data_IF_779355289178
#
_entry.id   IF_779355289178
#
_cell.length_a   1.000
_cell.length_b   1.000
_cell.length_c   1.000
_cell.angle_alpha   90.00
_cell.angle_beta   90.00
_cell.angle_gamma   90.00
#
_symmetry.space_group_name_H-M   'P 1'
#
loop_
_entity.id
_entity.type
_entity.pdbx_description
1 polymer ?
#
# COMPACT_ATOMS: atom_id res chain seq x y z
N UNK A 1 4.63 10.12 -13.45
CA UNK A 1 4.16 10.00 -12.49
C UNK A 1 5.66 9.97 -11.57
N UNK A 2 5.52 11.19 -10.81
CA UNK A 2 6.78 10.74 -9.89
C UNK A 2 6.16 10.39 -8.36
N UNK A 3 5.80 9.50 -8.01
CA UNK A 3 5.69 8.59 -7.03
C UNK A 3 6.87 8.24 -6.78
N UNK A 4 6.92 7.89 -5.68
CA UNK A 4 8.58 6.96 -4.80
C UNK A 4 7.92 5.87 -5.32
N UNK A 5 8.42 5.12 -6.06
CA UNK A 5 8.82 3.60 -5.82
C UNK A 5 9.59 2.79 -4.78
N UNK A 6 10.44 3.55 -3.85
CA UNK A 6 10.45 2.94 -2.70
C UNK A 6 10.56 3.75 -1.80
N UNK A 7 10.40 3.67 -0.54
CA UNK A 7 10.50 4.17 0.77
C UNK A 7 11.39 3.50 1.61
N UNK A 8 12.38 3.60 2.29
CA UNK A 8 12.73 3.30 3.63
C UNK A 8 12.76 4.13 4.35
N UNK A 9 12.07 3.59 5.83
CA UNK A 9 11.67 4.72 6.90
C UNK A 9 11.82 3.67 8.04
N UNK A 10 11.06 4.57 9.07
CA UNK A 10 10.63 3.62 10.28
C UNK A 10 9.58 4.42 10.76
N UNK A 11 8.01 4.00 10.73
CA UNK A 11 7.08 4.68 10.29
C UNK A 11 6.07 4.11 11.28
N UNK A 12 5.99 4.81 12.25
CA UNK A 12 5.20 3.88 14.45
C UNK A 12 3.80 3.59 13.46
N UNK A 13 3.33 2.43 14.52
CA UNK A 13 2.04 2.33 13.70
C UNK A 13 1.65 2.81 15.44
N UNK A 14 0.39 3.21 14.90
CA UNK A 14 -0.95 3.62 16.53
C UNK A 14 -0.75 2.20 17.12
N UNK A 15 -1.02 2.11 18.40
CA UNK A 15 -1.43 0.84 19.29
C UNK A 15 -2.45 0.35 19.09
N UNK A 16 -2.30 -1.12 19.28
CA UNK A 16 -3.54 -1.67 19.13
C UNK A 16 -4.31 -2.35 17.74
N UNK A 17 -3.52 -1.78 16.43
CA UNK A 17 -3.61 -1.92 15.19
C UNK A 17 -2.92 -3.35 14.63
N UNK A 18 -4.08 -4.12 14.04
CA UNK A 18 -3.76 -5.20 13.56
C UNK A 18 -2.95 -5.07 12.06
N UNK A 19 -1.41 -5.63 11.71
CA UNK A 19 -1.06 -5.42 10.41
C UNK A 19 -1.97 -5.23 9.00
N UNK A 20 -3.23 -5.59 9.05
CA UNK A 20 -3.92 -5.26 8.03
C UNK A 20 -3.93 -3.77 7.83
N UNK A 21 -5.14 -3.35 9.40
CA UNK A 21 -5.38 -1.96 9.78
C UNK A 21 -3.88 -1.18 9.77
N UNK A 22 -2.67 -1.58 9.92
CA UNK A 22 -1.41 -0.66 10.13
C UNK A 22 -0.78 -0.33 8.44
N UNK A 23 -1.35 -1.48 7.58
CA UNK A 23 -0.84 -1.12 6.08
C UNK A 23 -1.75 -0.05 5.60
N UNK A 24 -2.87 -0.31 6.10
CA UNK A 24 -3.96 1.24 5.25
C UNK A 24 -3.81 2.52 5.96
N UNK A 25 -3.53 2.50 7.40
CA UNK A 25 -3.46 3.38 8.07
C UNK A 25 -2.01 4.37 7.29
N UNK A 26 -1.17 3.35 7.09
CA UNK A 26 0.61 3.55 6.34
C UNK A 26 0.05 4.71 5.58
N UNK A 27 -0.54 3.40 4.33
CA UNK A 27 -1.03 4.46 2.95
C UNK A 27 -1.52 5.76 3.37
N UNK A 28 -2.32 5.60 4.15
CA UNK A 28 -3.67 7.22 4.16
C UNK A 28 -2.33 8.13 4.75
N UNK A 29 -1.34 7.92 5.63
CA UNK A 29 -0.62 8.36 6.22
C UNK A 29 -0.26 9.61 5.23
N UNK A 30 0.45 8.71 4.07
CA UNK A 30 1.19 9.14 2.49
C UNK A 30 0.19 9.78 1.70
N UNK A 31 -0.76 9.58 1.84
CA UNK A 31 -1.66 10.20 0.91
C UNK A 31 -1.71 11.35 -0.40
N UNK A 32 -0.91 11.98 0.42
CA UNK A 32 -0.77 13.45 -0.07
C UNK A 32 0.60 13.33 -1.17
N UNK A 33 1.46 12.58 -0.54
CA UNK A 33 3.14 12.02 -1.44
C UNK A 33 2.61 10.69 -2.20
N UNK A 34 1.43 10.32 -2.43
CA UNK A 34 1.14 9.45 -3.34
C UNK A 34 -0.15 10.28 -4.18
N UNK A 35 -0.80 11.05 -4.03
CA UNK A 35 -1.94 11.29 -4.64
C UNK A 35 -3.12 10.63 -4.32
N UNK A 36 -3.09 9.97 -3.82
CA UNK A 36 -4.66 9.26 -3.10
C UNK A 36 -5.80 9.52 -2.20
N UNK A 37 -7.12 9.67 -2.54
CA UNK A 37 -8.52 10.16 -2.25
C UNK A 37 -8.75 9.53 -2.02
N UNK A 38 -9.66 9.67 -0.93
CA UNK A 38 -11.17 8.60 -0.28
C UNK A 38 -10.53 7.59 0.55
N UNK A 39 -10.77 5.82 0.38
CA UNK A 39 -10.99 5.27 1.02
C UNK A 39 -9.87 4.30 1.06
N UNK A 40 -8.32 4.17 1.71
CA UNK A 40 -7.32 3.26 1.40
C UNK A 40 -8.14 1.77 0.92
N UNK A 41 -8.38 1.19 1.39
CA UNK A 41 -9.48 0.29 1.65
C UNK A 41 -10.30 -0.57 0.06
N UNK A 42 -11.05 0.95 -0.64
CA UNK A 42 -11.33 1.00 -1.68
C UNK A 42 -10.19 0.89 -2.64
N UNK A 43 -9.02 1.47 -2.54
CA UNK A 43 -7.99 1.77 -3.39
C UNK A 43 -7.01 0.37 -3.67
N UNK A 44 -7.05 -0.36 -2.14
CA UNK A 44 -5.73 -1.40 -2.38
C UNK A 44 -6.55 -2.54 -1.78
N UNK A 45 -6.22 -3.78 -2.46
CA UNK A 45 -6.02 -5.03 -2.34
C UNK A 45 -5.26 -5.70 -1.63
N UNK A 46 -5.39 -6.05 -0.20
CA UNK A 46 -4.13 -6.81 0.22
C UNK A 46 -4.11 -8.25 -0.60
N UNK A 47 -3.20 -8.94 -1.45
CA UNK A 47 -2.82 -10.19 -2.37
C UNK A 47 -2.13 -11.13 -1.89
N UNK A 48 -1.41 -10.52 -0.87
CA UNK A 48 -0.73 -11.87 -0.30
C UNK A 48 -0.43 -10.96 0.63
N UNK A 49 0.27 -12.03 2.06
CA UNK A 49 1.10 -11.78 3.27
C UNK A 49 2.35 -12.89 2.91
N UNK A 50 4.10 -12.42 3.05
CA UNK A 50 4.68 -13.22 3.13
C UNK A 50 5.87 -12.90 4.28
N UNK A 51 6.20 -13.44 5.29
CA UNK A 51 6.82 -13.71 6.09
C UNK A 51 8.45 -14.40 5.84
N UNK A 52 9.29 -12.88 6.29
CA UNK A 52 10.69 -13.27 5.95
C UNK A 52 10.94 -13.79 7.69
N UNK A 53 11.67 -14.59 8.09
CA UNK A 53 12.07 -15.05 9.03
C UNK A 53 13.37 -14.92 9.33
N UNK A 54 14.20 -14.35 8.52
CA UNK A 54 15.49 -14.44 8.55
C UNK A 54 15.40 -12.91 9.24
N UNK A 55 14.84 -11.62 8.42
CA UNK A 55 14.91 -10.15 8.80
C UNK A 55 14.27 -9.94 9.82
N UNK A 56 13.09 -10.96 10.14
CA UNK A 56 12.28 -10.48 11.45
C UNK A 56 10.65 -9.13 10.61
N UNK A 57 10.75 -9.89 9.38
CA UNK A 57 9.82 -8.89 8.56
C UNK A 57 8.47 -9.38 7.94
N UNK A 58 7.60 -9.09 7.91
CA UNK A 58 6.20 -9.77 7.45
C UNK A 58 5.92 -8.57 6.09
N UNK A 59 6.30 -8.94 4.73
CA UNK A 59 5.43 -8.05 3.94
C UNK A 59 4.41 -8.38 3.26
N UNK A 60 3.62 -7.41 3.36
CA UNK A 60 2.16 -7.17 2.76
C UNK A 60 2.13 -6.54 1.60
N UNK A 61 1.86 -7.85 0.17
CA UNK A 61 1.68 -6.93 -0.99
C UNK A 61 0.40 -6.89 -1.26
N UNK A 62 0.60 -5.76 -2.19
CA UNK A 62 -0.80 -5.26 -2.61
C UNK A 62 -1.04 -4.89 -3.85
N UNK A 63 -2.16 -4.87 -4.04
CA UNK A 63 -2.60 -3.99 -6.19
C UNK A 63 -3.43 -2.68 -5.71
N UNK A 64 -3.50 -1.95 -6.71
CA UNK A 64 -4.11 -0.94 -6.59
C UNK A 64 -5.74 -1.16 -7.40
N UNK A 65 -6.75 -1.10 -6.87
CA UNK A 65 -8.45 -1.02 -7.28
C UNK A 65 -8.40 0.36 -7.75
N UNK A 66 -9.06 -0.03 -9.23
CA UNK A 66 -10.22 1.41 -9.89
C UNK A 66 -11.84 1.08 -9.77
N UNK A 67 -12.69 1.14 -9.70
CA UNK A 67 -13.60 0.95 -9.64
C UNK A 67 -14.30 -0.97 -9.50
N UNK A 68 -13.97 -1.35 -8.90
CA UNK A 68 -13.90 -2.94 -8.20
C UNK A 68 -12.70 -3.89 -9.44
N UNK A 69 -12.09 -3.02 -10.22
CA UNK A 69 -11.08 -3.74 -10.90
C UNK A 69 -9.63 -3.03 -10.62
N UNK A 70 -8.98 -4.56 -10.48
CA UNK A 70 -6.98 -4.46 -10.06
C UNK A 70 -6.53 -3.60 -11.44
N UNK A 71 -5.66 -2.56 -11.00
CA UNK A 71 -4.96 -2.21 -12.04
C UNK A 71 -3.43 -3.16 -12.16
N UNK A 72 -3.56 -3.54 -13.08
CA UNK A 72 -2.08 -4.36 -13.11
C UNK A 72 -1.03 -3.20 -13.60
N UNK A 73 0.00 -4.22 -12.61
CA UNK A 73 1.15 -3.85 -12.96
C UNK A 73 1.63 -2.34 -11.66
N UNK A 74 0.54 -2.04 -10.75
CA UNK A 74 0.97 -2.05 -10.03
C UNK A 74 1.05 -2.82 -8.48
N UNK A 75 1.98 -3.16 -8.44
CA UNK A 75 2.30 -4.41 -7.36
C UNK A 75 2.64 -3.30 -6.61
N UNK A 76 2.42 -3.45 -5.62
CA UNK A 76 3.11 -2.42 -4.16
C UNK A 76 3.32 -3.65 -2.90
N UNK A 77 4.18 -3.42 -2.09
CA UNK A 77 4.06 -3.89 -0.91
C UNK A 77 5.08 -3.06 0.10
N UNK A 78 4.66 -3.34 1.63
CA UNK A 78 5.09 -2.77 2.57
C UNK A 78 5.51 -3.78 3.62
N UNK A 79 6.94 -3.05 4.14
CA UNK A 79 7.46 -4.37 5.22
C UNK A 79 7.30 -3.73 6.14
N UNK A 80 7.16 -4.49 7.29
CA UNK A 80 6.25 -4.12 8.45
C UNK A 80 7.26 -5.07 9.36
N UNK A 81 7.77 -4.66 10.31
CA UNK A 81 8.44 -5.35 11.86
C UNK A 81 7.85 -6.27 12.46
N UNK A 82 8.61 -7.19 13.91
CA UNK A 82 7.82 -7.78 14.77
C UNK A 82 6.18 -6.89 15.28
N UNK A 83 6.49 -5.45 15.43
CA UNK A 83 5.38 -4.32 16.13
C UNK A 83 4.30 -3.78 15.06
N UNK A 84 4.37 -4.50 14.17
CA UNK A 84 4.00 -3.48 12.89
C UNK A 84 4.26 -2.41 12.54
N UNK A 85 5.54 -2.14 12.99
CA UNK A 85 5.84 -0.58 12.44
C UNK A 85 6.31 -0.74 10.53
N UNK A 86 5.66 0.08 10.25
CA UNK A 86 6.47 0.21 9.01
C UNK A 86 7.75 0.72 8.29
N UNK A 87 8.63 -0.15 7.76
CA UNK A 87 10.34 -0.12 7.69
C UNK A 87 10.17 -0.13 6.53
N UNK A 88 9.67 -0.24 5.24
CA UNK A 88 9.97 0.11 3.87
C UNK A 88 8.36 -0.33 2.99
N UNK A 89 8.32 0.57 1.99
CA UNK A 89 7.31 0.56 1.06
C UNK A 89 7.87 0.27 -0.43
N UNK A 90 7.48 -0.65 -1.02
CA UNK A 90 8.14 -0.86 -2.49
C UNK A 90 6.81 -0.80 -3.20
N UNK A 91 6.68 -0.53 -4.51
CA UNK A 91 6.23 -0.39 -6.03
C UNK A 91 5.98 0.64 -6.31
N UNK A 92 5.16 0.56 -7.69
CA UNK A 92 4.42 2.34 -7.85
C UNK A 92 3.00 2.55 -6.80
N UNK A 93 2.44 3.26 -6.93
CA UNK A 93 1.10 3.92 -6.84
C UNK A 93 0.69 4.96 -8.25
N UNK A 94 -0.04 4.52 -8.96
CA UNK A 94 -0.63 5.48 -10.30
C UNK A 94 -1.30 6.35 -9.25
N UNK A 95 -0.78 7.41 -9.87
CA UNK A 95 -1.60 8.75 -8.48
C UNK A 95 -2.78 8.60 -9.86
N UNK A 96 -4.56 9.86 -8.93
CA UNK A 96 -5.17 10.30 -9.39
C UNK A 96 -5.82 9.46 -10.56
N UNK A 97 -6.11 8.36 -10.33
CA UNK A 97 -7.05 6.99 -11.20
C UNK A 97 -8.45 7.65 -11.44
N UNK A 98 -8.87 8.12 -10.72
CA UNK A 98 -10.26 8.63 -10.38
C UNK A 98 -10.29 10.01 -11.74
N UNK A 99 -8.70 9.93 -12.21
CA UNK A 99 -9.03 11.41 -13.37
C UNK A 99 -8.60 10.50 -14.87
N UNK A 100 -8.25 9.39 -14.51
CA UNK A 100 -7.69 8.61 -15.81
C UNK A 100 -8.76 7.96 -16.16
N UNK A 101 -9.16 8.76 -17.59
CA UNK A 101 -9.92 7.69 -18.23
C UNK A 101 -9.82 6.02 -18.34
N UNK A 102 -9.53 5.43 -17.88
CA UNK A 102 -9.23 3.91 -17.34
C UNK A 102 -10.39 3.29 -17.75
N UNK A 103 -10.58 2.14 -18.92
CA UNK A 103 -11.38 1.67 -19.27
C UNK A 103 -11.92 0.57 -17.85
N UNK A 104 -13.37 0.99 -17.49
CA UNK A 104 -13.41 0.03 -16.33
C UNK A 104 -14.84 -0.58 -16.33
N UNK A 105 -15.02 -0.99 -17.88
CA UNK A 105 -16.32 -2.35 -17.97
C UNK A 105 -15.83 -3.25 -18.21
N UNK A 106 -15.98 -4.27 -17.35
CA UNK A 106 -15.80 -5.65 -17.46
C UNK A 106 -17.02 -6.21 -18.58
#
# INVERSE_FOLDING_TARGET
>A
FQTPSYIGEEWKAPEGLDKKETVFEYLKSKKDMFKLAGNMEKHFEIVKEEKDTEAERTHVKLIEKYNGIPVYGSDQTVALDKNNNVKAFFGKVIPNLENKNIPSTA
#
